data_IF_672538702521
#
_entry.id   IF_672538702521
#
_cell.length_a   1.000
_cell.length_b   1.000
_cell.length_c   1.000
_cell.angle_alpha   90.00
_cell.angle_beta   90.00
_cell.angle_gamma   90.00
#
_symmetry.space_group_name_H-M   'P 1'
#
loop_
_entity.id
_entity.type
_entity.pdbx_description
1 polymer ?
#
# COMPACT_ATOMS: atom_id res chain seq x y z
N UNK A 1 -3.65 22.82 13.60
CA UNK A 1 -3.44 23.41 12.55
C UNK A 1 -2.66 22.18 11.96
N UNK A 2 -1.21 21.85 12.32
CA UNK A 2 -0.04 21.32 12.52
C UNK A 2 -0.71 19.91 11.07
N UNK A 3 -0.90 19.09 11.84
CA UNK A 3 -1.31 18.05 11.81
C UNK A 3 -2.18 18.30 10.45
N UNK A 4 -2.88 19.18 10.20
CA UNK A 4 -3.69 19.39 9.34
C UNK A 4 -2.76 19.85 8.06
N UNK A 5 -2.00 20.62 7.84
CA UNK A 5 -1.05 21.43 6.93
C UNK A 5 0.04 19.69 6.75
N UNK A 6 0.35 18.86 7.33
CA UNK A 6 1.22 17.58 7.02
C UNK A 6 0.67 16.60 6.51
N UNK A 7 -0.66 16.79 6.91
CA UNK A 7 -1.77 15.85 6.15
C UNK A 7 -1.79 15.74 4.58
N UNK A 8 -2.07 17.00 4.48
CA UNK A 8 -2.08 17.94 3.21
C UNK A 8 -0.74 17.43 2.57
N UNK A 9 0.00 17.64 2.84
CA UNK A 9 1.34 17.96 1.94
C UNK A 9 1.67 16.37 1.68
N UNK A 10 0.93 15.59 2.74
CA UNK A 10 1.54 13.61 2.50
C UNK A 10 0.38 13.47 1.26
N UNK A 11 -0.52 14.01 1.53
CA UNK A 11 -1.85 13.32 0.14
C UNK A 11 -1.35 14.14 -0.96
N UNK A 12 -0.76 15.50 -1.28
CA UNK A 12 -0.25 16.12 -2.18
C UNK A 12 0.70 15.69 -2.77
N UNK A 13 1.45 15.02 -2.01
CA UNK A 13 3.05 14.43 -2.48
C UNK A 13 2.84 13.23 -3.12
N UNK A 14 1.58 12.05 -2.22
CA UNK A 14 1.31 10.69 -2.35
C UNK A 14 0.12 10.97 -3.95
N UNK A 15 -0.22 12.01 -4.33
CA UNK A 15 -1.07 12.01 -5.93
C UNK A 15 -0.23 11.72 -6.89
N UNK A 16 0.95 12.08 -6.93
CA UNK A 16 2.57 11.82 -8.02
C UNK A 16 1.79 13.07 -9.10
N UNK A 17 2.97 13.32 -9.85
CA UNK A 17 2.78 14.42 -10.54
C UNK A 17 1.98 14.06 -12.02
N UNK A 18 1.41 12.85 -12.58
CA UNK A 18 1.18 12.52 -13.21
C UNK A 18 -0.99 13.31 -13.44
N UNK A 19 -0.72 13.09 -11.84
CA UNK A 19 -2.34 13.10 -11.44
C UNK A 19 -2.86 14.66 -11.62
N UNK A 20 -1.34 15.67 -10.74
CA UNK A 20 -1.06 17.05 -11.20
C UNK A 20 -1.14 17.60 -12.23
N UNK A 21 -0.30 16.89 -13.18
CA UNK A 21 -0.51 17.57 -14.56
C UNK A 21 -2.17 16.91 -15.28
N UNK A 22 -2.71 16.13 -14.76
CA UNK A 22 -4.01 15.94 -15.65
C UNK A 22 -4.83 16.55 -15.06
N UNK A 23 -5.09 17.41 -13.67
CA UNK A 23 -6.00 18.11 -13.31
C UNK A 23 -5.54 19.28 -13.49
N UNK A 24 -4.17 19.99 -13.55
CA UNK A 24 -4.36 21.26 -14.10
C UNK A 24 -4.57 21.66 -15.56
N UNK A 25 -4.01 20.59 -16.33
CA UNK A 25 -4.31 20.53 -18.27
C UNK A 25 -6.09 20.72 -18.30
N UNK A 26 -6.97 19.88 -17.17
CA UNK A 26 -8.31 19.71 -17.54
C UNK A 26 -9.33 20.59 -16.83
N UNK A 27 -8.34 21.79 -15.84
CA UNK A 27 -8.94 22.66 -14.99
C UNK A 27 -9.82 22.63 -13.83
N UNK A 28 -9.19 21.07 -13.34
CA UNK A 28 -9.81 19.94 -12.19
C UNK A 28 -11.13 19.67 -12.63
N UNK A 29 -11.91 19.43 -13.66
CA UNK A 29 -13.27 18.84 -14.03
C UNK A 29 -13.02 17.33 -14.46
N UNK A 30 -13.40 16.71 -13.27
CA UNK A 30 -13.23 14.60 -13.16
C UNK A 30 -13.77 14.39 -14.41
N UNK A 31 -14.72 14.88 -14.92
CA UNK A 31 -15.04 14.21 -16.27
C UNK A 31 -14.34 14.08 -17.36
N UNK A 32 -13.47 14.93 -17.43
CA UNK A 32 -12.59 15.36 -18.38
C UNK A 32 -11.04 14.42 -17.64
N UNK A 33 -10.83 14.20 -16.97
CA UNK A 33 -9.91 13.62 -16.32
C UNK A 33 -9.74 11.84 -17.19
N UNK A 34 -8.00 11.32 -16.89
CA UNK A 34 -7.63 10.13 -17.61
C UNK A 34 -8.04 9.47 -16.97
N UNK A 35 -8.08 7.66 -17.10
CA UNK A 35 -8.40 7.08 -16.37
C UNK A 35 -7.73 6.26 -15.23
N UNK A 36 -6.51 7.28 -15.34
CA UNK A 36 -5.35 6.93 -14.55
C UNK A 36 -6.09 7.24 -13.16
N UNK A 37 -5.75 9.29 -13.36
CA UNK A 37 -6.36 10.29 -12.42
C UNK A 37 -7.48 9.83 -11.81
N UNK A 38 -8.57 9.54 -12.29
CA UNK A 38 -10.02 9.08 -11.69
C UNK A 38 -9.69 7.89 -10.70
N UNK A 39 -8.60 6.66 -10.85
CA UNK A 39 -8.86 5.74 -10.31
C UNK A 39 -7.91 6.25 -9.11
N UNK A 40 -6.88 6.68 -9.21
CA UNK A 40 -5.93 7.86 -8.20
C UNK A 40 -7.15 8.37 -6.95
N UNK A 41 -7.36 9.32 -7.60
CA UNK A 41 -8.20 10.48 -6.75
C UNK A 41 -9.73 9.13 -5.70
N UNK A 42 -10.60 8.73 -6.51
CA UNK A 42 -11.40 8.10 -5.81
C UNK A 42 -10.85 7.46 -4.86
N UNK A 43 -9.80 6.67 -5.29
CA UNK A 43 -9.65 5.12 -4.46
C UNK A 43 -8.30 5.84 -3.17
N UNK A 44 -7.42 7.03 -3.34
CA UNK A 44 -7.19 7.58 -2.62
C UNK A 44 -8.27 8.25 -1.15
N UNK A 45 -9.16 8.87 -2.47
CA UNK A 45 -10.07 9.17 -1.19
C UNK A 45 -10.85 8.06 0.11
N UNK A 46 -11.26 6.76 -0.83
CA UNK A 46 -11.74 5.86 -0.10
C UNK A 46 -11.11 5.55 0.74
N UNK A 47 -9.59 5.26 0.89
CA UNK A 47 -9.21 4.69 1.82
C UNK A 47 -8.64 5.34 2.94
N UNK A 48 -8.56 6.69 2.46
CA UNK A 48 -8.61 8.01 3.85
C UNK A 48 -9.72 7.74 4.77
N UNK A 49 -10.82 7.76 4.08
CA UNK A 49 -11.64 7.68 4.97
C UNK A 49 -12.36 6.84 5.64
N UNK A 50 -12.04 5.62 4.86
CA UNK A 50 -12.28 4.33 5.56
C UNK A 50 -11.44 3.70 6.65
N UNK A 51 -10.09 3.74 6.28
CA UNK A 51 -9.06 4.04 7.25
C UNK A 51 -9.34 4.80 8.11
N UNK A 52 -9.46 5.93 8.34
CA UNK A 52 -9.99 6.68 9.36
C UNK A 52 -11.07 6.58 10.30
N UNK A 53 -12.37 5.90 9.19
CA UNK A 53 -13.65 5.98 9.87
C UNK A 53 -13.46 4.61 10.43
N UNK A 54 -12.91 3.56 10.28
CA UNK A 54 -12.37 2.17 10.52
C UNK A 54 -11.57 2.37 11.91
N UNK A 55 -10.34 2.86 11.83
CA UNK A 55 -9.39 2.96 13.07
C UNK A 55 -10.40 3.64 14.15
N UNK A 56 -11.42 4.82 13.67
CA UNK A 56 -12.23 5.96 14.79
C UNK A 56 -13.27 4.71 15.59
N UNK A 57 -13.74 3.80 15.01
CA UNK A 57 -14.59 2.92 15.51
C UNK A 57 -13.86 1.83 16.49
N UNK A 58 -12.65 1.22 15.96
CA UNK A 58 -11.98 0.49 16.94
C UNK A 58 -10.83 1.03 18.22
N UNK A 59 -10.97 2.33 17.75
CA UNK A 59 -9.96 2.56 19.33
C UNK A 59 -11.20 3.69 19.56
N UNK A 60 -12.11 3.64 19.63
CA UNK A 60 -13.32 4.67 20.55
C UNK A 60 -13.14 4.23 22.39
N UNK A 61 -13.25 2.90 22.47
CA UNK A 61 -12.41 2.85 23.72
C UNK A 61 -11.42 2.42 23.91
N UNK A 62 -10.15 2.69 22.97
CA UNK A 62 -8.64 2.41 22.97
C UNK A 62 -7.96 3.31 24.43
N UNK A 63 -6.99 2.81 24.68
CA UNK A 63 -6.46 3.23 25.71
C UNK A 63 -5.92 4.84 25.16
N UNK A 64 -5.49 4.86 24.00
CA UNK A 64 -4.83 6.09 23.58
C UNK A 64 -6.16 6.94 23.26
N UNK A 65 -7.14 6.67 22.92
CA UNK A 65 -8.45 7.81 23.13
C UNK A 65 -9.03 8.35 24.09
N UNK A 66 -8.63 7.71 25.73
CA UNK A 66 -9.35 7.83 26.80
C UNK A 66 -9.05 9.55 26.92
N UNK A 67 -9.74 10.19 27.36
CA UNK A 67 -9.86 11.50 27.99
C UNK A 67 -9.32 12.61 26.75
N UNK A 68 -9.46 12.25 25.91
CA UNK A 68 -9.21 13.20 24.45
C UNK A 68 -10.87 13.15 23.83
N UNK A 69 -10.92 14.16 23.26
CA UNK A 69 -11.94 15.21 22.57
C UNK A 69 -12.70 14.34 21.75
N UNK A 70 -14.11 14.47 21.03
CA UNK A 70 -14.11 13.90 20.24
C UNK A 70 -13.66 14.62 18.85
N UNK A 71 -13.11 15.29 18.49
CA UNK A 71 -12.78 16.28 17.74
C UNK A 71 -11.04 15.91 17.47
N UNK A 72 -10.60 15.36 18.57
CA UNK A 72 -9.18 15.02 18.90
C UNK A 72 -9.14 13.86 18.60
N UNK A 73 -10.15 13.03 18.19
CA UNK A 73 -10.05 11.73 18.44
C UNK A 73 -9.95 11.38 16.63
N UNK A 74 -11.47 12.05 15.69
CA UNK A 74 -11.38 12.08 14.74
C UNK A 74 -10.02 12.90 14.24
N UNK A 75 -9.32 13.27 14.46
CA UNK A 75 -8.28 14.22 13.81
C UNK A 75 -7.05 12.82 13.60
N UNK A 76 -6.86 12.67 15.23
CA UNK A 76 -5.79 11.26 15.25
C UNK A 76 -6.00 10.04 14.08
N UNK A 77 -7.64 9.82 14.55
CA UNK A 77 -7.56 8.71 13.05
C UNK A 77 -7.36 8.88 11.83
N UNK A 78 -8.05 10.10 11.10
CA UNK A 78 -7.92 10.29 10.01
C UNK A 78 -5.93 10.86 9.52
N UNK A 79 -5.33 11.51 10.66
CA UNK A 79 -3.73 11.24 10.63
C UNK A 79 -3.09 10.05 10.58
N UNK A 80 -3.60 8.88 11.15
CA UNK A 80 -3.39 7.61 11.11
C UNK A 80 -3.40 6.97 9.77
N UNK A 81 -4.52 7.42 9.06
CA UNK A 81 -5.26 6.57 8.04
C UNK A 81 -4.24 7.36 6.79
N UNK A 82 -3.77 9.04 6.82
CA UNK A 82 -3.37 9.28 6.07
C UNK A 82 -1.56 9.01 5.93
N UNK A 83 -1.34 8.89 7.56
CA UNK A 83 0.63 8.57 7.81
C UNK A 83 0.91 7.42 7.25
N UNK A 84 -0.11 6.38 7.43
CA UNK A 84 0.12 4.98 6.97
C UNK A 84 0.74 4.74 5.40
N UNK A 85 0.53 5.72 4.69
CA UNK A 85 0.52 5.63 3.20
C UNK A 85 1.73 6.30 3.09
N UNK A 86 3.03 6.01 3.48
CA UNK A 86 4.21 6.01 3.48
C UNK A 86 4.89 7.63 3.65
N UNK A 87 4.39 8.20 4.99
CA UNK A 87 4.65 9.15 5.38
C UNK A 87 5.38 9.22 6.88
N UNK A 88 4.82 7.89 7.52
CA UNK A 88 5.80 7.85 8.83
C UNK A 88 6.17 8.75 9.66
N UNK A 89 4.82 9.77 9.94
CA UNK A 89 4.70 10.53 10.76
C UNK A 89 3.96 9.73 12.06
N UNK A 90 3.50 10.21 13.19
CA UNK A 90 2.89 9.66 14.51
C UNK A 90 2.56 11.08 15.54
N UNK A 91 0.99 10.99 15.83
CA UNK A 91 0.74 11.73 16.61
C UNK A 91 0.18 10.73 18.04
N UNK A 92 0.08 9.56 17.79
CA UNK A 92 -0.42 8.47 18.85
C UNK A 92 0.78 7.51 18.67
N UNK A 93 0.73 6.93 19.94
CA UNK A 93 1.67 5.64 20.28
C UNK A 93 0.84 4.37 19.67
N UNK A 94 1.65 4.03 18.81
CA UNK A 94 1.23 2.72 18.03
C UNK A 94 1.15 1.82 18.56
N UNK A 95 1.97 1.60 19.35
CA UNK A 95 2.38 0.42 20.74
C UNK A 95 1.07 0.01 21.17
N UNK A 96 0.35 1.04 21.96
CA UNK A 96 -0.89 1.68 23.05
C UNK A 96 -2.36 1.21 21.96
N UNK A 97 -2.41 1.57 20.49
CA UNK A 97 -3.05 0.84 20.13
C UNK A 97 -3.61 -0.44 19.54
N UNK A 98 -5.19 -0.65 19.97
CA UNK A 98 -5.63 -1.89 19.75
C UNK A 98 -4.74 -2.75 18.55
N UNK A 99 -4.85 -4.06 18.53
CA UNK A 99 -4.41 -5.07 18.06
C UNK A 99 -5.00 -5.01 16.25
N UNK A 100 -6.93 -4.77 16.87
CA UNK A 100 -7.43 -4.53 15.25
C UNK A 100 -6.81 -3.19 14.29
N UNK A 101 -6.58 -2.24 14.93
CA UNK A 101 -5.87 -0.97 14.61
C UNK A 101 -4.82 -1.06 14.09
N UNK A 102 -4.09 -1.45 14.76
CA UNK A 102 -2.94 -2.09 14.48
C UNK A 102 -2.33 -2.91 12.97
N UNK A 103 -3.53 -3.93 12.98
CA UNK A 103 -3.45 -4.89 11.88
C UNK A 103 -4.16 -4.14 10.44
N UNK A 104 -4.70 -3.09 10.56
CA UNK A 104 -5.46 -2.13 9.73
C UNK A 104 -4.62 -0.99 9.15
N UNK A 105 -3.55 -0.67 10.22
CA UNK A 105 -2.02 -0.46 9.64
C UNK A 105 -1.63 -0.42 8.83
N UNK A 106 -1.00 -2.30 9.01
CA UNK A 106 -0.24 -2.51 8.15
C UNK A 106 -1.10 -2.92 6.69
N UNK A 107 -2.62 -3.20 6.64
CA UNK A 107 -3.07 -3.26 5.74
C UNK A 107 -2.57 -1.82 4.44
N UNK A 108 -3.21 -0.81 5.22
CA UNK A 108 -3.16 0.46 4.56
C UNK A 108 -1.50 0.77 4.61
N UNK A 109 -0.89 0.32 4.91
CA UNK A 109 0.96 0.48 4.69
C UNK A 109 1.18 -0.18 3.67
N UNK A 110 0.63 -1.44 3.37
CA UNK A 110 0.71 -2.08 2.05
C UNK A 110 0.46 -1.39 0.84
N UNK A 111 -0.59 -0.83 0.93
CA UNK A 111 -1.01 0.31 -0.40
C UNK A 111 -0.31 1.02 -0.14
N UNK A 112 0.69 1.92 -1.00
CA UNK A 112 1.69 3.11 -1.13
C UNK A 112 0.97 4.41 -2.03
N UNK A 113 1.44 5.22 -2.65
CA UNK A 113 1.14 6.10 -3.45
C UNK A 113 1.05 6.12 -4.89
N UNK A 114 0.47 6.86 -5.32
CA UNK A 114 0.22 6.92 -7.06
C UNK A 114 1.96 6.43 -7.73
N UNK A 115 1.86 6.05 -9.12
CA UNK A 115 2.75 6.24 -9.80
C UNK A 115 2.88 7.60 -10.50
N UNK A 116 4.70 7.77 -10.26
CA UNK A 116 5.29 9.22 -10.38
C UNK A 116 4.97 10.28 -8.89
N UNK A 117 4.45 9.73 -7.89
CA UNK A 117 4.86 10.25 -6.43
C UNK A 117 6.33 9.31 -6.01
N UNK A 118 6.45 10.53 -4.74
CA UNK A 118 7.94 10.05 -4.15
C UNK A 118 7.46 8.64 -3.03
N UNK A 119 5.84 8.35 -2.81
CA UNK A 119 5.56 6.83 -1.66
C UNK A 119 6.19 5.74 -2.82
N UNK A 120 7.00 4.89 -1.42
CA UNK A 120 6.98 3.41 -1.98
C UNK A 120 5.75 2.71 -1.97
N UNK A 121 6.10 1.21 -1.80
CA UNK A 121 5.01 0.41 -1.65
C UNK A 121 4.38 -0.54 -2.61
N UNK A 122 3.63 -1.19 -2.73
CA UNK A 122 2.31 -1.57 -3.89
C UNK A 122 1.45 0.24 -4.27
N UNK A 123 1.77 0.36 -5.82
CA UNK A 123 0.95 1.92 -6.46
C UNK A 123 -0.10 1.60 -6.30
N UNK A 124 -0.93 2.58 -5.60
CA UNK A 124 -2.88 2.47 -5.72
C UNK A 124 -2.82 2.13 -6.51
N UNK A 125 -2.81 2.07 -8.15
CA UNK A 125 -3.37 1.95 -9.57
C UNK A 125 -3.21 0.40 -9.36
N UNK A 126 -1.95 0.19 -8.97
CA UNK A 126 -1.87 -1.42 -9.31
C UNK A 126 -2.73 -2.39 -8.44
N UNK A 127 -2.94 -2.22 -7.22
CA UNK A 127 -3.64 -2.00 -5.97
C UNK A 127 -5.00 -2.43 -6.87
N UNK A 128 -5.64 -1.31 -7.41
CA UNK A 128 -7.08 -1.21 -7.37
C UNK A 128 -7.00 -2.23 -9.34
N UNK A 129 -6.19 -2.03 -9.95
CA UNK A 129 -6.27 -3.41 -10.96
C UNK A 129 -5.89 -4.70 -10.67
N UNK A 130 -5.21 -4.84 -9.33
CA UNK A 130 -5.44 -5.93 -8.88
C UNK A 130 -7.06 -6.62 -8.36
N UNK A 131 -7.60 -5.68 -7.56
CA UNK A 131 -8.82 -5.68 -6.75
C UNK A 131 -9.91 -5.89 -8.33
N UNK A 132 -9.98 -5.21 -9.06
CA UNK A 132 -10.74 -5.49 -10.14
C UNK A 132 -10.83 -6.30 -11.06
N UNK A 133 -9.08 -7.06 -11.02
CA UNK A 133 -8.98 -8.31 -12.06
C UNK A 133 -9.57 -9.37 -10.82
N UNK A 134 -10.13 -9.52 -9.86
CA UNK A 134 -10.53 -10.17 -9.05
C UNK A 134 -11.87 -10.08 -9.18
N UNK A 135 -12.60 -9.00 -9.06
CA UNK A 135 -13.82 -8.92 -8.93
C UNK A 135 -14.75 -9.08 -10.81
N UNK A 136 -13.77 -8.90 -11.70
CA UNK A 136 -14.06 -9.24 -12.93
C UNK A 136 -13.99 -10.53 -13.09
N UNK A 137 -13.34 -11.36 -12.71
CA UNK A 137 -13.13 -13.00 -12.19
C UNK A 137 -14.15 -13.92 -11.48
N UNK A 138 -14.34 -13.01 -10.38
CA UNK A 138 -16.00 -13.82 -10.03
C UNK A 138 -17.08 -13.21 -10.99
N UNK A 139 -17.17 -11.86 -11.40
CA UNK A 139 -18.39 -11.54 -12.52
C UNK A 139 -18.36 -12.32 -13.56
N UNK A 140 -17.64 -13.24 -14.60
CA UNK A 140 -17.31 -13.96 -15.22
C UNK A 140 -17.30 -12.73 -16.48
N UNK A 141 -16.61 -11.87 -16.43
CA UNK A 141 -16.50 -10.53 -17.42
C UNK A 141 -15.57 -10.92 -18.18
N UNK A 142 -16.16 -11.10 -19.77
CA UNK A 142 -14.68 -11.39 -20.59
C UNK A 142 -13.67 -9.85 -20.79
N UNK A 143 -13.52 -8.77 -19.60
CA UNK A 143 -12.61 -8.23 -19.89
C UNK A 143 -12.56 -7.18 -18.29
N UNK A 144 -11.99 -6.55 -17.50
CA UNK A 144 -11.74 -5.59 -17.06
C UNK A 144 -11.81 -4.28 -17.20
N UNK A 145 -12.86 -3.89 -16.58
CA UNK A 145 -13.80 -2.41 -16.74
C UNK A 145 -13.42 -1.65 -15.82
N UNK A 146 -12.84 -0.20 -15.63
CA UNK A 146 -13.11 0.86 -15.10
C UNK A 146 -13.56 1.86 -15.64
N UNK A 147 -14.25 2.50 -14.86
CA UNK A 147 -15.11 4.01 -15.43
C UNK A 147 -15.40 4.18 -17.23
N UNK A 148 -16.30 3.42 -17.70
CA UNK A 148 -16.36 2.76 -18.81
C UNK A 148 -14.89 2.23 -20.18
N UNK A 149 -14.03 2.02 -19.18
CA UNK A 149 -12.38 1.86 -20.18
C UNK A 149 -12.35 0.74 -19.88
N UNK A 150 -11.82 -0.26 -20.97
CA UNK A 150 -11.03 -1.33 -20.45
C UNK A 150 -9.62 -1.40 -20.46
N UNK A 151 -9.10 -2.27 -19.26
CA UNK A 151 -7.93 -2.38 -18.98
C UNK A 151 -7.14 -3.39 -19.66
N UNK A 152 -5.80 -3.57 -19.70
CA UNK A 152 -5.21 -4.53 -20.89
C UNK A 152 -5.01 -5.61 -19.71
N UNK A 153 -5.04 -7.06 -20.52
CA UNK A 153 -4.98 -7.86 -19.81
C UNK A 153 -3.62 -8.18 -19.07
N UNK A 154 -2.35 -7.50 -19.63
CA UNK A 154 -1.20 -7.81 -19.22
C UNK A 154 -0.90 -6.84 -18.30
N UNK A 155 -1.44 -5.75 -18.10
CA UNK A 155 -1.31 -4.76 -17.24
C UNK A 155 -1.79 -5.78 -15.71
N UNK A 156 -2.98 -5.94 -15.80
CA UNK A 156 -3.23 -7.19 -14.86
C UNK A 156 -2.69 -8.69 -13.96
N UNK A 157 -1.87 -8.86 -15.10
CA UNK A 157 -0.94 -9.91 -14.90
C UNK A 157 0.14 -9.34 -14.20
N UNK A 158 0.47 -8.08 -14.44
CA UNK A 158 1.88 -7.51 -13.91
C UNK A 158 1.44 -7.15 -12.27
N UNK A 159 0.03 -6.41 -12.54
CA UNK A 159 -0.24 -6.17 -10.80
C UNK A 159 -0.41 -7.72 -9.94
N UNK A 160 -1.00 -8.76 -10.85
CA UNK A 160 -1.10 -9.94 -9.44
C UNK A 160 0.51 -10.19 -9.73
N UNK A 161 1.72 -10.43 -9.92
CA UNK A 161 3.17 -10.51 -10.16
C UNK A 161 3.32 -9.78 -8.82
N UNK A 162 3.08 -8.53 -9.04
CA UNK A 162 3.52 -7.27 -7.93
C UNK A 162 3.05 -7.42 -6.69
N UNK A 163 1.51 -7.68 -6.49
CA UNK A 163 1.24 -7.68 -5.15
C UNK A 163 1.46 -8.94 -4.40
N UNK A 164 1.84 -10.26 -5.53
CA UNK A 164 2.42 -11.58 -5.51
C UNK A 164 3.46 -11.71 -4.26
N UNK A 165 4.55 -10.86 -5.36
CA UNK A 165 6.18 -10.20 -4.74
C UNK A 165 6.01 -9.78 -3.87
N UNK A 166 5.64 -8.85 -2.98
CA UNK A 166 4.89 -7.90 -2.08
C UNK A 166 5.05 -8.81 -0.77
N UNK A 167 3.68 -9.49 -0.96
CA UNK A 167 3.29 -10.47 -0.24
C UNK A 167 4.00 -11.17 0.83
N UNK A 168 5.00 -12.30 -0.64
CA UNK A 168 5.99 -13.40 -0.20
C UNK A 168 7.03 -12.83 0.39
N UNK A 169 7.67 -11.59 0.17
CA UNK A 169 8.60 -11.10 0.83
C UNK A 169 8.28 -10.93 1.80
N UNK A 170 7.18 -10.11 2.26
CA UNK A 170 7.00 -9.50 3.72
C UNK A 170 6.25 -10.72 4.50
N UNK A 171 5.84 -11.64 3.92
CA UNK A 171 5.60 -13.14 5.29
C UNK A 171 6.74 -13.32 5.48
N UNK A 172 7.72 -14.14 4.31
CA UNK A 172 8.99 -14.92 4.48
C UNK A 172 9.97 -13.72 5.14
N UNK A 173 10.07 -12.21 5.50
CA UNK A 173 11.27 -11.44 6.33
C UNK A 173 10.05 -11.70 7.70
N UNK A 174 9.03 -11.40 7.62
CA UNK A 174 7.97 -11.31 9.44
C UNK A 174 8.18 -12.98 10.05
N UNK A 175 8.27 -13.92 9.25
CA UNK A 175 8.53 -14.82 9.92
C UNK A 175 10.19 -15.46 10.38
N UNK A 176 11.37 -15.05 9.31
CA UNK A 176 12.24 -14.47 9.70
C UNK A 176 13.03 -13.70 11.00
N UNK A 177 12.63 -12.38 10.76
CA UNK A 177 12.57 -11.45 12.09
C UNK A 177 12.04 -11.78 13.35
N UNK A 178 10.81 -12.52 12.97
CA UNK A 178 9.86 -13.03 14.55
C UNK A 178 10.84 -14.25 15.13
N UNK A 179 11.78 -14.81 14.49
CA UNK A 179 12.43 -16.43 14.94
C UNK A 179 13.63 -16.10 15.32
N UNK A 180 13.97 -14.48 14.74
CA UNK A 180 15.62 -14.52 15.32
C UNK A 180 15.32 -13.14 16.46
N UNK A 181 14.32 -12.71 16.61
CA UNK A 181 14.21 -11.80 17.43
C UNK A 181 13.22 -12.57 18.88
N UNK A 182 12.36 -13.22 18.78
CA UNK A 182 11.67 -13.71 19.48
C UNK A 182 10.46 -13.25 19.60
N UNK A 183 10.11 -11.94 18.89
CA UNK A 183 8.77 -11.38 19.08
C UNK A 183 7.68 -11.74 18.25
N UNK A 184 6.45 -11.01 18.76
CA UNK A 184 5.26 -11.17 18.43
C UNK A 184 5.27 -10.81 17.12
N UNK A 185 4.47 -11.81 16.03
CA UNK A 185 4.32 -12.39 14.47
C UNK A 185 3.83 -10.46 14.24
N UNK A 186 2.62 -9.98 15.37
CA UNK A 186 2.25 -8.93 14.82
C UNK A 186 3.40 -7.69 14.89
N UNK A 187 4.42 -7.48 16.07
CA UNK A 187 5.43 -6.85 15.76
C UNK A 187 6.61 -6.91 14.70
N UNK A 188 6.84 -7.84 14.22
CA UNK A 188 7.90 -8.29 13.18
C UNK A 188 7.18 -7.90 12.13
N UNK A 189 5.82 -8.58 11.64
CA UNK A 189 5.12 -8.13 10.53
C UNK A 189 4.84 -6.21 9.78
N UNK A 190 4.62 -5.65 11.21
CA UNK A 190 4.75 -4.23 11.37
C UNK A 190 5.71 -3.47 10.79
N UNK A 191 6.46 -4.19 11.63
CA UNK A 191 7.90 -3.77 11.02
C UNK A 191 8.25 -3.84 9.62
N UNK A 192 8.07 -5.08 9.20
CA UNK A 192 8.58 -5.59 7.72
C UNK A 192 7.84 -4.72 6.65
N UNK A 193 6.47 -4.81 7.17
CA UNK A 193 5.48 -4.12 5.89
C UNK A 193 5.99 -2.60 6.09
N UNK A 194 6.58 -2.10 6.97
CA UNK A 194 6.66 -0.61 7.22
C UNK A 194 7.92 -0.38 6.56
N UNK A 195 8.96 -1.65 6.85
CA UNK A 195 9.98 -1.30 5.74
C UNK A 195 10.08 -1.62 4.15
N UNK A 196 9.48 -2.67 4.07
CA UNK A 196 9.07 -3.08 2.33
C UNK A 196 8.18 -2.08 1.91
N UNK A 197 7.47 -1.12 2.56
CA UNK A 197 6.49 -0.33 1.66
C UNK A 197 6.86 1.18 2.12
N UNK A 198 8.04 1.47 2.48
CA UNK A 198 8.79 2.63 2.81
C UNK A 198 8.62 3.62 3.63
N UNK A 199 7.18 3.07 4.73
CA UNK A 199 6.64 3.68 5.20
C UNK A 199 7.15 4.40 6.55
N UNK A 200 7.98 4.26 7.79
CA UNK A 200 8.98 4.50 8.72
C UNK A 200 7.93 4.57 9.71
N UNK A 201 6.87 3.66 9.95
CA UNK A 201 6.26 3.24 11.45
C UNK A 201 6.66 2.47 12.05
N UNK A 202 6.88 2.30 13.08
CA UNK A 202 7.42 1.33 14.16
C UNK A 202 6.51 1.26 15.32
N UNK A 203 6.07 -0.14 16.15
CA UNK A 203 5.55 -0.05 17.35
C UNK A 203 6.90 -0.21 18.42
N UNK A 204 7.88 0.03 17.93
CA UNK A 204 9.29 0.65 19.31
C UNK A 204 10.19 -0.55 18.69
N UNK A 205 9.88 -1.51 18.47
CA UNK A 205 11.07 -2.73 18.84
C UNK A 205 12.26 -2.46 18.04
N UNK A 206 12.01 -1.66 16.95
CA UNK A 206 13.28 -1.26 15.94
C UNK A 206 14.51 -1.02 16.67
N UNK A 207 14.50 0.17 17.62
CA UNK A 207 16.15 0.08 18.35
C UNK A 207 17.00 -1.40 19.02
N UNK A 208 15.96 -2.29 19.29
CA UNK A 208 16.09 -3.40 20.08
C UNK A 208 16.55 -4.50 19.08
N UNK A 209 16.72 -4.32 17.82
CA UNK A 209 17.09 -5.48 16.72
C UNK A 209 18.18 -5.74 16.63
N UNK A 210 18.88 -7.21 16.42
CA UNK A 210 19.64 -7.38 15.80
C UNK A 210 20.44 -7.18 14.86
N UNK A 211 21.48 -7.26 14.14
CA UNK A 211 22.24 -6.77 13.13
C UNK A 211 21.65 -7.20 11.75
N UNK A 212 21.39 -8.95 12.06
CA UNK A 212 20.76 -9.67 11.19
C UNK A 212 19.16 -9.09 10.40
N UNK A 213 18.32 -8.81 11.48
CA UNK A 213 17.36 -8.30 11.26
C UNK A 213 17.46 -6.76 11.01
N UNK A 214 18.11 -6.31 11.51
CA UNK A 214 18.00 -4.80 10.44
C UNK A 214 18.22 -4.69 8.99
N UNK A 215 19.79 -5.93 8.56
CA UNK A 215 19.80 -5.86 7.12
C UNK A 215 18.62 -6.52 6.41
N UNK A 216 18.10 -7.65 6.98
CA UNK A 216 16.40 -7.76 6.48
C UNK A 216 15.84 -6.71 6.04
N UNK A 217 15.43 -5.82 7.10
CA UNK A 217 15.08 -4.65 7.09
C UNK A 217 15.07 -4.14 5.67
N UNK A 218 16.75 -3.38 5.74
CA UNK A 218 17.07 -2.44 4.52
C UNK A 218 17.11 -3.19 3.28
N UNK A 219 17.10 -4.89 3.23
CA UNK A 219 16.76 -4.91 1.70
C UNK A 219 15.76 -5.19 1.31
N UNK A 220 14.27 -4.99 2.55
CA UNK A 220 13.17 -4.87 2.09
C UNK A 220 12.87 -3.24 1.75
N UNK A 221 13.39 -2.68 2.35
CA UNK A 221 13.24 -1.15 2.14
C UNK A 221 13.96 -0.42 0.56
N UNK A 222 15.12 -1.46 0.39
CA UNK A 222 15.59 -0.86 -1.14
C UNK A 222 14.76 -1.54 -1.60
N UNK A 223 13.93 -3.10 -1.77
CA UNK A 223 12.82 -3.81 -2.86
C UNK A 223 11.88 -2.86 -2.91
N UNK A 224 11.48 -2.19 -2.12
CA UNK A 224 10.02 -1.08 -1.73
C UNK A 224 10.57 -0.08 -2.52
N UNK A 225 11.46 0.72 -2.62
CA UNK A 225 12.06 1.81 -2.92
C UNK A 225 12.25 1.30 -4.99
N UNK A 226 13.09 1.03 -4.82
CA UNK A 226 13.33 0.85 -6.26
C UNK A 226 12.53 -0.13 -7.26
N UNK A 227 11.42 -0.45 -6.41
CA UNK A 227 9.71 -0.52 -7.45
C UNK A 227 10.14 -1.97 -7.76
N UNK A 228 9.34 -3.07 -7.62
CA UNK A 228 9.27 -4.62 -7.81
C UNK A 228 8.97 -5.28 -9.35
N UNK A 229 9.18 -3.90 -10.37
CA UNK A 229 9.05 -3.95 -11.46
C UNK A 229 10.17 -4.13 -12.09
N UNK A 230 10.68 -2.77 -11.83
CA UNK A 230 12.29 -2.52 -11.95
C UNK A 230 12.99 -3.59 -11.64
N UNK A 231 13.37 -4.23 -10.47
CA UNK A 231 13.98 -5.24 -10.50
C UNK A 231 13.57 -6.75 -10.34
N UNK A 232 11.84 -6.59 -10.92
CA UNK A 232 11.58 -8.07 -12.19
C UNK A 232 12.52 -8.42 -13.28
N UNK A 233 12.44 -6.69 -14.57
CA UNK A 233 12.82 -6.51 -15.08
C UNK A 233 14.38 -6.45 -15.06
N UNK A 234 15.30 -6.38 -14.30
CA UNK A 234 16.72 -6.48 -13.76
C UNK A 234 17.06 -8.02 -13.72
N UNK A 235 16.65 -8.83 -13.36
CA UNK A 235 16.49 -10.07 -13.07
C UNK A 235 16.03 -11.24 -14.37
N UNK A 236 15.06 -10.37 -15.14
CA UNK A 236 14.28 -11.25 -16.82
C UNK A 236 15.41 -10.83 -17.47
N UNK A 237 16.30 -11.62 -17.92
CA UNK A 237 16.98 -11.56 -19.01
C UNK A 237 16.19 -11.50 -19.86
N UNK A 238 16.30 -10.88 -21.65
CA UNK A 238 15.37 -10.65 -22.44
C UNK A 238 15.44 -12.04 -23.42
N UNK A 239 13.84 -12.56 -23.12
CA UNK A 239 13.52 -13.61 -23.62
C UNK A 239 13.40 -12.91 -25.05
N UNK A 240 14.06 -13.46 -26.10
CA UNK A 240 13.09 -13.40 -27.45
C UNK A 240 12.40 -14.17 -27.39
N UNK A 241 11.04 -13.80 -28.08
CA UNK A 241 9.72 -14.22 -27.78
C UNK A 241 10.01 -15.84 -28.76
N UNK A 242 9.60 -17.07 -28.36
CA UNK A 242 9.87 -17.57 -29.02
C UNK A 242 9.01 -18.10 -30.29
N UNK A 243 9.80 -18.17 -31.27
CA UNK A 243 9.11 -18.38 -32.55
C UNK A 243 7.73 -19.61 -32.95
N UNK A 244 7.86 -20.14 -31.67
CA UNK A 244 6.77 -21.45 -31.71
C UNK A 244 6.17 -21.55 -30.09
N UNK A 245 4.83 -21.75 -29.92
CA UNK A 245 4.26 -21.93 -28.66
C UNK A 245 4.51 -23.56 -28.22
N UNK A 246 4.56 -23.91 -27.23
CA UNK A 246 4.34 -25.01 -26.52
C UNK A 246 3.10 -25.15 -26.47
N UNK A 247 2.15 -26.55 -26.79
CA UNK A 247 0.89 -27.24 -26.78
C UNK A 247 0.58 -26.51 -25.43
N UNK A 248 -0.83 -26.37 -25.55
CA UNK A 248 -1.93 -25.67 -24.12
C UNK A 248 -2.20 -27.16 -23.58
N UNK A 249 -2.33 -27.11 -22.32
CA UNK A 249 -2.39 -28.37 -21.52
C UNK A 249 -3.21 -28.15 -20.80
N UNK A 250 -4.39 -28.21 -20.20
CA UNK A 250 -5.66 -28.17 -19.29
C UNK A 250 -5.29 -28.25 -18.05
N UNK A 251 -5.28 -27.37 -17.10
CA UNK A 251 -5.13 -27.77 -15.63
C UNK A 251 -6.35 -26.98 -14.77
N UNK A 252 -7.07 -28.23 -14.16
CA UNK A 252 -7.93 -28.06 -13.01
C UNK A 252 -7.86 -26.71 -12.22
N UNK A 253 -8.24 -25.60 -11.92
CA UNK A 253 -8.18 -25.06 -11.18
C UNK A 253 -9.64 -24.65 -10.37
N UNK A 254 -8.94 -25.55 -8.80
CA UNK A 254 -10.75 -25.19 -8.08
C UNK A 254 -11.21 -24.31 -7.58
#
# INVERSE_FOLDING_TARGET
>A
YFNLIIMLLIIVGGLGFFVWNDIVTNKGRFKYLRLHSKIVLTFTAFLIISGALIIFLCEIKGTEFQGKSISEKILNSLFQSVTARTAGFNTVNLANLTHASQFLIICLMIVGGSPGSTAGGIKTTTFVVFLLSIISTFKRKKSIECFRRRIDDDVAKRAFTVVAMYLVLSVAATMAVSAIEGVTLNAAMFECVSAIATVGLTLGITPGLSVVSEIILVLLMIFGRVGSLTILFAFSAEHLSPLSRLPQEKIQIG
#
